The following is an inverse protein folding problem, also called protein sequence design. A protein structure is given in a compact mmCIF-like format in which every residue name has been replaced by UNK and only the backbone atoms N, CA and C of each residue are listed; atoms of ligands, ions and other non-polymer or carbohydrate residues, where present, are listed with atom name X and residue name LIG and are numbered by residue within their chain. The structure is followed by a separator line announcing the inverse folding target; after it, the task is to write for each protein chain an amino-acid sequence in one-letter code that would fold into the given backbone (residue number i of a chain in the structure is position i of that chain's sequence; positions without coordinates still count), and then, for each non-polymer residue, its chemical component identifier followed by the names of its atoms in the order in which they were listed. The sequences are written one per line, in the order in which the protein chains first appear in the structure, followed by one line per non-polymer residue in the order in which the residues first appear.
data_IF_985341102923
#
_entry.id   IF_985341102923
#
_cell.length_a   1.000
_cell.length_b   1.000
_cell.length_c   1.000
_cell.angle_alpha   90.00
_cell.angle_beta   90.00
_cell.angle_gamma   90.00
#
_symmetry.space_group_name_H-M   'P 1'
#
loop_
_entity.id
_entity.type
_entity.pdbx_description
1 polymer ?
#
# COMPACT_ATOMS: atom_id res chain seq x y z
N UNK A 1 -57.10 -28.57 -25.62
CA UNK A 1 -55.62 -28.25 -25.90
C UNK A 1 -55.00 -26.77 -24.89
N UNK A 2 -54.30 -27.07 -23.98
CA UNK A 2 -54.32 -26.28 -22.71
C UNK A 2 -52.84 -25.70 -23.09
N UNK A 3 -52.59 -24.34 -23.63
CA UNK A 3 -51.37 -23.44 -23.83
C UNK A 3 -50.75 -23.06 -22.47
N UNK A 4 -49.77 -23.66 -22.03
CA UNK A 4 -49.36 -23.54 -20.89
C UNK A 4 -48.38 -22.09 -20.69
N UNK A 5 -48.90 -21.25 -19.77
CA UNK A 5 -48.45 -19.94 -19.30
C UNK A 5 -47.20 -20.01 -19.29
N UNK A 6 -46.10 -21.02 -19.70
CA UNK A 6 -44.78 -21.07 -19.32
C UNK A 6 -44.23 -20.24 -20.75
N UNK A 7 -44.79 -20.05 -21.93
CA UNK A 7 -44.05 -19.88 -23.56
C UNK A 7 -44.21 -18.38 -23.65
N UNK A 8 -45.02 -17.59 -23.01
CA UNK A 8 -45.22 -16.28 -22.91
C UNK A 8 -44.05 -15.22 -22.24
N UNK A 9 -43.27 -15.95 -21.35
CA UNK A 9 -42.40 -15.35 -20.36
C UNK A 9 -40.79 -15.01 -21.52
N UNK A 10 -40.88 -16.04 -22.65
CA UNK A 10 -39.38 -16.06 -22.35
C UNK A 10 -38.86 -15.09 -24.13
N UNK A 11 -40.16 -14.19 -24.65
CA UNK A 11 -40.32 -13.42 -26.23
C UNK A 11 -40.33 -12.28 -25.40
N UNK A 12 -40.14 -11.80 -24.31
CA UNK A 12 -39.71 -10.20 -23.67
C UNK A 12 -38.60 -9.87 -23.73
N UNK A 13 -37.41 -10.77 -23.16
CA UNK A 13 -36.20 -10.24 -22.68
C UNK A 13 -35.23 -10.14 -23.57
N UNK A 14 -35.74 -10.14 -25.70
CA UNK A 14 -34.36 -9.90 -25.96
C UNK A 14 -34.25 -9.25 -26.51
N UNK A 15 -35.76 -7.74 -26.65
CA UNK A 15 -35.30 -6.66 -27.08
C UNK A 15 -34.91 -5.80 -26.19
N UNK A 16 -34.77 -6.00 -24.89
CA UNK A 16 -34.29 -4.68 -23.77
C UNK A 16 -32.83 -4.44 -23.58
N UNK A 17 -31.92 -5.75 -23.81
CA UNK A 17 -30.14 -6.06 -23.44
C UNK A 17 -29.67 -4.97 -24.11
N UNK A 18 -29.86 -4.74 -25.26
CA UNK A 18 -29.08 -4.34 -25.94
C UNK A 18 -29.01 -2.63 -26.34
N UNK A 19 -29.28 -1.84 -25.51
CA UNK A 19 -29.68 -0.55 -25.15
C UNK A 19 -29.05 0.27 -23.99
N UNK A 20 -28.18 -0.75 -23.18
CA UNK A 20 -27.73 -0.38 -21.72
C UNK A 20 -25.73 -0.84 -22.31
N UNK A 21 -25.86 -1.18 -23.14
CA UNK A 21 -24.18 -1.45 -23.45
C UNK A 21 -23.94 -0.48 -24.33
N UNK A 22 -24.58 0.30 -24.93
CA UNK A 22 -24.17 1.52 -25.50
C UNK A 22 -23.77 2.92 -25.28
N UNK A 23 -23.55 2.85 -23.20
CA UNK A 23 -23.39 3.89 -22.47
C UNK A 23 -22.48 3.88 -21.87
N UNK A 24 -21.37 3.17 -22.27
CA UNK A 24 -19.71 3.33 -21.93
C UNK A 24 -18.86 3.58 -22.81
N UNK A 25 -19.22 3.53 -24.18
CA UNK A 25 -17.95 4.02 -25.60
C UNK A 25 -18.50 5.51 -25.44
N UNK A 26 -18.26 6.40 -24.47
CA UNK A 26 -18.25 7.97 -24.45
C UNK A 26 -16.25 8.09 -24.84
N UNK A 27 -15.95 8.49 -25.95
CA UNK A 27 -14.51 8.90 -26.33
C UNK A 27 -14.25 9.33 -25.26
N UNK A 28 -13.21 8.73 -24.05
CA UNK A 28 -12.66 9.47 -23.02
C UNK A 28 -11.98 11.29 -23.60
N UNK A 29 -12.39 12.18 -23.92
CA UNK A 29 -11.36 13.17 -24.11
C UNK A 29 -10.17 13.20 -23.62
N UNK A 30 -8.95 13.54 -24.10
CA UNK A 30 -8.12 13.31 -23.14
C UNK A 30 -7.79 14.50 -22.37
N UNK A 31 -7.76 13.98 -20.84
CA UNK A 31 -7.91 14.77 -19.67
C UNK A 31 -6.19 14.88 -19.65
N UNK A 32 -6.02 16.42 -19.76
CA UNK A 32 -4.60 17.31 -19.72
C UNK A 32 -3.89 17.12 -18.87
N UNK A 33 -5.10 16.99 -17.65
CA UNK A 33 -4.16 16.66 -16.69
C UNK A 33 -4.00 15.13 -15.68
N UNK A 34 -4.46 14.29 -16.55
CA UNK A 34 -4.57 12.55 -16.49
C UNK A 34 -2.85 12.60 -16.25
N UNK A 35 -1.62 13.05 -17.02
CA UNK A 35 0.03 12.62 -17.21
C UNK A 35 0.47 13.25 -15.30
N UNK A 36 -0.03 14.70 -15.50
CA UNK A 36 0.66 15.43 -14.19
C UNK A 36 0.09 14.21 -12.58
N UNK A 37 -1.21 13.92 -12.51
CA UNK A 37 -1.81 12.79 -11.67
C UNK A 37 -1.02 12.03 -11.59
N UNK A 38 -0.90 11.18 -12.71
CA UNK A 38 -0.20 10.08 -12.82
C UNK A 38 1.07 10.02 -12.45
N UNK A 39 1.95 10.90 -12.67
CA UNK A 39 3.24 11.67 -12.69
C UNK A 39 3.35 11.27 -10.57
N UNK A 40 2.37 12.32 -10.45
CA UNK A 40 2.02 12.82 -9.02
C UNK A 40 2.03 11.17 -7.77
N UNK A 41 1.23 10.21 -8.39
CA UNK A 41 0.74 9.03 -7.67
C UNK A 41 1.72 8.13 -8.10
N UNK A 42 3.02 8.66 -8.97
CA UNK A 42 4.51 7.22 -8.95
C UNK A 42 5.09 8.24 -8.09
N UNK A 43 4.94 9.71 -7.87
CA UNK A 43 6.04 10.14 -7.03
C UNK A 43 5.53 9.51 -5.77
N UNK A 44 3.97 9.50 -5.28
CA UNK A 44 4.02 9.19 -3.79
C UNK A 44 4.03 7.53 -3.83
N UNK A 45 4.27 6.33 -4.69
CA UNK A 45 4.09 5.23 -4.18
C UNK A 45 5.58 4.94 -4.36
N UNK A 46 6.43 5.46 -5.07
CA UNK A 46 8.04 5.39 -4.85
C UNK A 46 8.71 5.80 -3.53
N UNK A 47 7.98 7.59 -2.92
CA UNK A 47 8.06 7.54 -1.60
C UNK A 47 7.66 6.42 -0.57
N UNK A 48 6.64 6.01 -0.75
CA UNK A 48 5.82 5.06 0.33
C UNK A 48 7.11 3.88 0.19
N UNK A 49 7.57 2.76 -1.05
CA UNK A 49 8.63 1.89 -0.76
C UNK A 49 9.60 2.37 -0.02
N UNK A 50 9.99 3.64 -0.42
CA UNK A 50 11.33 3.95 0.14
C UNK A 50 11.73 4.37 1.61
N UNK A 51 10.39 4.88 1.94
CA UNK A 51 9.51 4.61 3.74
C UNK A 51 9.81 3.95 3.97
N UNK A 52 9.04 2.71 3.66
CA UNK A 52 9.08 0.99 4.17
C UNK A 52 9.98 0.54 4.04
N UNK A 53 11.53 0.59 2.98
CA UNK A 53 12.80 0.06 2.78
C UNK A 53 13.14 0.90 4.30
N UNK A 54 13.38 2.14 4.59
CA UNK A 54 14.06 2.35 5.51
C UNK A 54 13.23 2.17 7.31
N UNK A 55 11.97 1.70 7.47
CA UNK A 55 11.45 1.17 8.60
C UNK A 55 12.25 -0.40 8.64
N UNK A 56 11.87 -1.12 7.18
CA UNK A 56 12.23 -2.37 7.07
C UNK A 56 14.32 -2.68 8.18
N UNK A 57 14.72 -1.63 7.42
CA UNK A 57 16.37 -1.61 8.15
C UNK A 57 16.04 -0.89 9.46
N UNK A 58 15.16 -0.25 10.10
CA UNK A 58 15.30 -0.02 11.37
C UNK A 58 14.79 -1.55 12.60
N UNK A 59 13.82 -2.27 11.59
CA UNK A 59 13.80 -3.50 12.22
C UNK A 59 14.74 -4.62 12.52
N UNK A 60 16.00 -4.23 10.76
CA UNK A 60 17.00 -5.18 11.32
C UNK A 60 17.98 -4.78 12.08
N UNK A 61 18.42 -3.90 12.03
CA UNK A 61 19.37 -2.86 13.04
C UNK A 61 18.90 -3.17 14.46
N UNK A 62 17.74 -3.61 14.90
CA UNK A 62 16.88 -3.86 16.39
C UNK A 62 16.91 -4.92 16.22
N UNK A 63 16.43 -5.82 15.31
CA UNK A 63 16.89 -7.36 15.84
C UNK A 63 18.42 -8.03 16.18
N UNK A 64 19.27 -7.17 15.19
CA UNK A 64 20.76 -7.35 15.43
C UNK A 64 21.40 -7.25 17.00
N UNK A 65 20.71 -5.86 17.15
CA UNK A 65 21.07 -5.39 18.37
C UNK A 65 20.20 -6.12 20.01
N UNK A 66 18.72 -6.77 19.48
CA UNK A 66 18.50 -7.73 20.46
C UNK A 66 17.79 -8.69 20.18
N UNK A 67 18.28 -9.80 19.76
CA UNK A 67 18.07 -10.87 19.48
C UNK A 67 16.96 -11.46 20.37
N UNK A 68 16.73 -11.64 21.58
CA UNK A 68 15.59 -11.70 22.02
C UNK A 68 14.22 -11.42 22.05
N UNK A 69 13.88 -10.25 21.10
CA UNK A 69 13.27 -9.96 20.37
C UNK A 69 12.32 -10.39 18.74
N UNK A 70 13.32 -11.47 18.76
CA UNK A 70 13.10 -11.80 17.34
C UNK A 70 12.27 -12.87 17.55
N UNK A 71 11.43 -13.33 18.18
CA UNK A 71 10.33 -14.29 17.74
C UNK A 71 9.02 -13.23 17.22
N UNK A 72 8.66 -11.92 17.75
CA UNK A 72 7.75 -10.95 17.46
C UNK A 72 8.16 -10.14 16.35
N UNK A 73 9.28 -9.60 16.36
CA UNK A 73 9.71 -8.42 15.24
C UNK A 73 9.57 -8.89 14.12
N UNK A 74 10.24 -10.41 13.84
CA UNK A 74 10.63 -11.21 12.13
C UNK A 74 8.94 -11.18 11.58
N UNK A 75 7.78 -11.50 12.94
CA UNK A 75 7.06 -11.56 11.65
C UNK A 75 6.10 -10.03 11.35
N UNK A 76 6.93 -9.09 11.87
CA UNK A 76 6.59 -7.86 11.61
C UNK A 76 7.24 -6.85 11.04
N UNK A 77 8.39 -7.15 10.87
CA UNK A 77 9.47 -7.22 9.62
C UNK A 77 9.13 -7.87 8.56
N UNK A 78 8.67 -8.93 8.44
CA UNK A 78 8.27 -9.48 7.29
C UNK A 78 7.33 -9.28 6.60
N UNK A 79 6.65 -8.20 7.19
CA UNK A 79 4.61 -7.61 7.18
C UNK A 79 5.42 -6.38 6.15
N UNK A 80 6.47 -5.80 6.72
CA UNK A 80 6.67 -4.89 6.21
C UNK A 80 7.74 -4.76 4.92
N UNK A 81 8.65 -6.24 4.73
CA UNK A 81 8.98 -6.17 3.03
C UNK A 81 7.74 -6.76 2.55
N UNK A 82 6.81 -6.99 2.73
CA UNK A 82 5.51 -7.12 1.77
C UNK A 82 5.13 -5.86 1.28
N UNK A 83 5.03 -4.89 2.38
CA UNK A 83 4.45 -3.47 1.88
C UNK A 83 5.53 -2.90 0.85
N UNK A 84 6.47 -3.43 0.84
CA UNK A 84 7.63 -2.76 -0.13
C UNK A 84 7.15 -3.51 -1.61
N UNK A 85 7.23 -4.57 -1.57
CA UNK A 85 6.52 -5.55 -2.72
C UNK A 85 5.45 -4.64 -3.33
N UNK A 86 4.28 -4.68 -2.38
CA UNK A 86 3.13 -4.41 -2.74
C UNK A 86 3.22 -2.64 -3.67
N UNK A 87 3.93 -1.60 -2.84
CA UNK A 87 4.08 -0.45 -3.64
C UNK A 87 5.14 -0.31 -4.61
N UNK A 88 6.06 -1.97 -4.85
CA UNK A 88 6.51 -1.97 -6.01
C UNK A 88 6.42 -3.15 -7.34
N UNK A 89 5.29 -3.28 -6.84
CA UNK A 89 4.77 -4.17 -7.91
C UNK A 89 3.44 -3.83 -9.04
N UNK A 90 3.36 -2.33 -8.88
CA UNK A 90 2.33 -1.87 -9.27
C UNK A 90 3.15 -0.28 -10.11
N UNK A 91 4.03 -0.37 -9.76
CA UNK A 91 4.77 0.68 -10.84
C UNK A 91 5.31 -0.33 -12.48
N UNK A 92 4.56 0.87 -13.27
CA UNK A 92 4.88 0.99 -14.85
C UNK A 92 6.07 0.57 -15.11
N UNK A 93 6.43 -0.61 -15.65
CA UNK A 93 7.47 -1.09 -15.54
C UNK A 93 8.35 -0.59 -16.93
N UNK A 94 8.66 1.09 -16.15
CA UNK A 94 9.69 2.06 -16.78
C UNK A 94 11.24 0.73 -16.74
N UNK A 95 12.04 0.39 -17.55
CA UNK A 95 13.22 -0.13 -17.62
C UNK A 95 13.98 0.31 -16.58
N UNK A 96 14.35 -0.77 -15.68
CA UNK A 96 15.78 -0.32 -14.61
C UNK A 96 17.01 -0.28 -14.85
N UNK A 97 16.86 1.16 -15.08
CA UNK A 97 18.20 1.82 -14.99
C UNK A 97 18.19 2.53 -13.79
N UNK A 98 17.72 2.14 -12.48
CA UNK A 98 17.98 2.31 -11.51
C UNK A 98 19.90 2.01 -11.03
N UNK A 99 20.88 2.82 -11.92
CA UNK A 99 21.41 3.16 -11.14
C UNK A 99 21.97 3.30 -9.64
N UNK A 100 22.80 2.04 -8.86
CA UNK A 100 22.33 2.53 -6.95
C UNK A 100 22.88 3.78 -7.09
N UNK A 101 22.53 5.04 -7.06
CA UNK A 101 23.13 5.97 -6.35
C UNK A 101 22.97 5.27 -4.90
N UNK A 102 23.90 5.40 -4.27
CA UNK A 102 24.29 5.27 -3.22
C UNK A 102 23.38 6.23 -2.46
N UNK A 103 22.53 5.46 -1.49
CA UNK A 103 22.04 6.28 -0.42
C UNK A 103 22.59 7.08 0.76
N UNK A 104 22.65 8.16 0.46
CA UNK A 104 23.19 9.31 1.55
C UNK A 104 23.09 8.30 2.63
N UNK A 105 24.29 8.24 3.37
CA UNK A 105 24.42 7.87 4.75
C UNK A 105 23.31 8.48 5.86
N UNK A 106 22.46 9.13 5.61
CA UNK A 106 21.97 9.21 7.03
C UNK A 106 22.17 8.51 7.89
N UNK A 107 22.97 8.53 9.00
CA UNK A 107 22.97 7.93 10.26
C UNK A 107 21.84 7.22 10.48
N UNK A 108 21.82 5.86 10.83
CA UNK A 108 20.17 5.06 10.94
C UNK A 108 20.31 6.00 12.74
N UNK A 109 19.30 6.10 13.18
CA UNK A 109 19.17 6.57 14.63
C UNK A 109 19.62 5.50 15.05
N UNK A 110 21.01 5.34 15.76
CA UNK A 110 21.36 4.28 16.65
C UNK A 110 20.27 4.06 17.62
N UNK A 111 20.09 2.17 17.55
CA UNK A 111 19.03 1.30 18.02
C UNK A 111 19.24 1.70 19.46
N UNK A 112 18.16 2.02 20.01
CA UNK A 112 18.30 2.03 22.14
C UNK A 112 18.49 0.89 22.91
N UNK A 113 19.71 1.13 24.19
CA UNK A 113 20.21 0.06 24.53
C UNK A 113 19.71 -1.06 25.23
N UNK A 114 18.05 -0.55 25.49
CA UNK A 114 16.87 -1.48 25.86
C UNK A 114 15.90 -1.88 25.47
N UNK A 115 15.91 -2.98 25.31
CA UNK A 115 14.62 -3.56 24.09
C UNK A 115 13.37 -3.03 24.63
N UNK A 116 12.58 -2.49 25.69
CA UNK A 116 11.63 -1.38 25.91
C UNK A 116 11.44 -0.51 24.98
N UNK A 117 12.75 0.55 24.81
CA UNK A 117 13.04 1.86 24.50
C UNK A 117 13.29 1.20 22.61
N UNK A 118 13.59 0.33 22.58
CA UNK A 118 13.93 -0.11 20.91
C UNK A 118 12.21 -0.37 20.57
N UNK A 119 11.63 -1.33 21.21
CA UNK A 119 10.53 -1.82 20.50
C UNK A 119 9.67 0.05 20.46
N UNK A 120 9.53 1.00 21.60
CA UNK A 120 9.05 1.91 21.54
C UNK A 120 9.28 2.55 20.35
N UNK A 121 10.44 2.91 19.83
CA UNK A 121 11.15 3.69 18.61
C UNK A 121 10.76 2.93 17.51
N UNK A 122 10.21 1.74 17.34
CA UNK A 122 9.83 1.07 15.82
C UNK A 122 8.37 1.36 16.10
N UNK A 123 7.92 1.32 17.68
CA UNK A 123 6.63 1.56 17.67
C UNK A 123 5.77 3.36 16.93
N UNK A 124 6.76 4.29 16.89
CA UNK A 124 6.57 5.82 16.74
C UNK A 124 7.54 5.86 15.13
N UNK A 125 7.97 4.83 14.99
CA UNK A 125 8.56 4.91 13.39
C UNK A 125 7.30 4.43 12.78
N UNK A 126 6.39 3.52 12.87
CA UNK A 126 5.09 2.72 12.33
C UNK A 126 4.10 3.53 12.44
N UNK A 127 3.89 4.65 13.57
CA UNK A 127 3.05 5.64 13.54
C UNK A 127 2.94 6.62 12.77
N UNK A 128 4.11 7.21 12.82
CA UNK A 128 4.38 8.29 11.95
C UNK A 128 4.15 7.63 10.55
N UNK A 129 4.65 6.79 9.82
CA UNK A 129 4.66 5.96 8.65
C UNK A 129 3.10 6.08 8.28
N UNK A 130 2.34 5.78 9.32
CA UNK A 130 0.83 5.35 9.23
C UNK A 130 -0.11 6.64 8.90
N UNK A 131 0.80 7.61 9.85
CA UNK A 131 -0.07 9.34 9.65
C UNK A 131 0.64 9.78 7.92
N UNK A 132 1.30 9.13 7.78
CA UNK A 132 1.72 10.24 6.45
C UNK A 132 1.25 9.32 5.31
N UNK A 133 0.84 8.03 5.00
CA UNK A 133 0.04 7.40 3.94
C UNK A 133 -1.21 7.48 4.39
N UNK A 134 -1.93 8.08 5.32
CA UNK A 134 -3.08 8.38 5.69
C UNK A 134 -3.20 9.52 5.28
N UNK A 135 -2.15 10.50 5.30
CA UNK A 135 -2.17 12.25 4.89
C UNK A 135 -2.40 11.99 3.38
N UNK A 136 -1.62 10.89 2.94
CA UNK A 136 -1.62 11.00 1.14
C UNK A 136 -2.85 10.41 0.45
N UNK A 137 -3.91 9.97 1.38
CA UNK A 137 -5.09 9.36 0.77
C UNK A 137 -5.89 10.71 0.03
N UNK A 138 -5.87 11.47 0.07
CA UNK A 138 -6.37 12.48 0.18
C UNK A 138 -6.45 12.99 -1.51
N UNK A 139 -5.38 13.00 -2.21
CA UNK A 139 -4.44 13.37 -3.27
C UNK A 139 -4.25 11.63 -4.09
N UNK A 140 -4.27 11.07 -3.48
CA UNK A 140 -4.21 9.72 -4.49
C UNK A 140 -5.31 8.92 -5.21
N UNK A 141 -4.83 8.36 -5.86
CA UNK A 141 -6.04 7.55 -7.12
C UNK A 141 -6.61 6.67 -6.62
N UNK A 142 -7.98 5.95 -6.39
CA UNK A 142 -8.86 4.98 -5.78
C UNK A 142 -7.66 3.56 -5.94
N UNK A 143 -6.53 3.57 -6.49
CA UNK A 143 -6.17 1.71 -5.91
C UNK A 143 -4.63 2.64 -5.25
N UNK A 144 -4.58 3.13 -5.90
CA UNK A 144 -3.18 3.73 -4.84
C UNK A 144 -3.75 4.30 -3.48
N UNK A 145 -4.93 5.07 -3.04
CA UNK A 145 -5.04 5.23 -1.98
C UNK A 145 -6.23 3.89 -0.87
N UNK A 146 -6.18 2.80 -1.87
CA UNK A 146 -6.67 1.25 -0.96
C UNK A 146 -5.10 0.83 -0.65
N UNK A 147 -4.25 1.06 -1.15
CA UNK A 147 -3.29 0.24 -0.51
C UNK A 147 -2.64 1.03 0.12
N UNK A 148 -2.26 2.47 0.06
CA UNK A 148 -1.97 3.34 1.31
C UNK A 148 -2.93 2.96 2.70
N UNK A 149 -4.18 2.77 2.21
CA UNK A 149 -5.30 2.83 3.54
C UNK A 149 -5.02 1.07 3.60
N UNK A 150 -4.43 0.49 3.10
CA UNK A 150 -3.91 -0.89 4.20
C UNK A 150 -2.78 -1.15 4.71
N UNK A 151 -1.64 -0.69 4.13
CA UNK A 151 -0.49 -0.54 4.75
C UNK A 151 -0.58 1.17 6.05
N UNK A 152 -1.26 1.62 6.24
CA UNK A 152 -1.48 2.55 7.21
C UNK A 152 -2.15 1.76 8.29
N UNK A 153 -2.99 1.06 8.04
CA UNK A 153 -3.45 0.13 9.13
C UNK A 153 -2.88 -1.18 9.55
N UNK A 154 -2.36 -1.02 8.98
CA UNK A 154 -1.34 -2.41 9.25
C UNK A 154 -0.12 -1.82 10.21
N UNK A 155 0.64 -0.80 9.96
CA UNK A 155 0.77 0.12 10.35
C UNK A 155 0.81 0.88 12.21
N UNK A 156 -0.68 1.10 11.73
CA UNK A 156 -1.06 1.49 13.11
C UNK A 156 -1.65 0.25 14.34
N UNK A 157 -1.90 -1.46 13.37
CA UNK A 157 -1.37 -2.85 14.01
C UNK A 157 -0.23 -3.00 14.74
N UNK A 158 0.85 -2.94 14.00
CA UNK A 158 2.22 -2.93 14.69
C UNK A 158 2.25 -2.14 15.61
N UNK A 159 2.33 -0.81 15.56
CA UNK A 159 2.10 0.31 16.50
C UNK A 159 2.06 -0.36 17.67
N UNK A 160 0.31 -0.99 17.80
CA UNK A 160 -0.30 -1.08 18.63
C UNK A 160 0.82 -2.70 19.41
N UNK A 161 0.88 -3.15 18.88
CA UNK A 161 1.48 -4.46 18.90
C UNK A 161 2.83 -4.51 19.86
N UNK A 162 3.67 -3.84 19.50
CA UNK A 162 4.81 -3.80 19.75
C UNK A 162 5.10 -2.64 21.62
N UNK A 163 3.95 -2.17 21.36
CA UNK A 163 3.56 -1.46 22.87
C UNK A 163 2.58 -2.30 23.75
N UNK A 164 1.81 -3.09 23.36
CA UNK A 164 1.12 -4.28 24.32
C UNK A 164 1.82 -5.32 24.70
N UNK A 165 3.33 -5.35 24.39
CA UNK A 165 3.99 -6.33 24.64
C UNK A 165 4.45 -6.73 25.97
N UNK A 166 3.76 -6.97 26.92
CA UNK A 166 4.23 -7.50 28.43
C UNK A 166 3.50 -8.84 28.64
#
# INVERSE_FOLDING_TARGET
MALTRRTTLLAGAALGGAALLSGCAEEARPDPGAAERSAAAERVRTRAARDSRALLARYDATLAAHPGLGARLRVLRDEVAHHIEAFTSGAPSAAASASATSAASGSAPGVPADERSARAALADAERTLADSRTAALVTAPPELARLLASVAAAGAAHAYLLTEAE
#
